data_IF_478856547273
#
_entry.id   IF_478856547273
#
_cell.length_a   1.000
_cell.length_b   1.000
_cell.length_c   1.000
_cell.angle_alpha   90.00
_cell.angle_beta   90.00
_cell.angle_gamma   90.00
#
_symmetry.space_group_name_H-M   'P 1'
#
loop_
_entity.id
_entity.type
_entity.pdbx_description
1 polymer ?
#
# COMPACT_ATOMS: atom_id res chain seq x y z
N UNK A 1 10.67 -6.77 8.42
CA UNK A 1 10.24 -5.87 7.87
C UNK A 1 10.60 -6.17 6.57
N UNK A 2 9.36 -6.02 5.03
CA UNK A 2 9.94 -5.89 3.67
C UNK A 2 9.58 -5.00 3.37
N UNK A 3 10.42 -4.31 2.29
CA UNK A 3 10.32 -2.46 2.13
C UNK A 3 10.88 -2.33 0.38
N UNK A 4 10.28 -1.88 -0.32
CA UNK A 4 10.69 -1.90 -1.35
C UNK A 4 10.09 -0.30 -1.88
N UNK A 5 11.24 0.56 -2.64
CA UNK A 5 11.46 1.77 -3.23
C UNK A 5 9.92 1.56 -4.24
N UNK A 6 9.03 1.60 -4.05
CA UNK A 6 7.54 1.79 -5.11
C UNK A 6 7.04 2.51 -4.17
N UNK A 7 6.14 3.76 -3.88
CA UNK A 7 5.36 4.74 -2.70
C UNK A 7 4.93 5.46 -3.98
N UNK A 8 3.81 6.66 -3.39
CA UNK A 8 2.90 7.16 -4.21
C UNK A 8 3.67 8.29 -5.28
N UNK A 9 5.08 8.29 -5.36
CA UNK A 9 5.83 9.40 -6.83
C UNK A 9 6.14 8.48 -7.48
N UNK A 10 5.85 7.02 -7.30
CA UNK A 10 6.46 6.26 -8.72
C UNK A 10 4.99 5.61 -9.52
N UNK A 11 4.28 6.87 -10.02
CA UNK A 11 2.95 6.53 -10.35
C UNK A 11 3.51 6.60 -12.22
N UNK A 12 5.00 6.52 -12.50
CA UNK A 12 5.84 6.52 -14.02
C UNK A 12 7.16 6.32 -13.75
N UNK A 13 7.36 4.71 -14.26
CA UNK A 13 8.13 4.00 -14.65
C UNK A 13 8.74 3.19 -15.63
N UNK A 14 9.59 2.34 -15.36
CA UNK A 14 9.99 1.77 -16.43
C UNK A 14 9.96 0.16 -16.16
N UNK A 15 9.20 -0.80 -16.45
CA UNK A 15 8.89 -1.86 -15.96
C UNK A 15 10.06 -2.54 -16.33
N UNK A 16 10.50 -3.89 -15.45
CA UNK A 16 11.03 -4.94 -15.79
C UNK A 16 10.90 -5.81 -17.06
N UNK A 17 12.05 -5.53 -18.18
CA UNK A 17 12.18 -6.27 -19.28
C UNK A 17 11.58 -5.21 -20.12
N UNK A 18 11.01 -4.28 -19.69
CA UNK A 18 10.43 -3.29 -20.76
C UNK A 18 11.13 -2.19 -21.36
N UNK A 19 11.02 -2.03 -22.49
CA UNK A 19 12.12 -0.98 -22.87
C UNK A 19 11.04 0.92 -22.88
N UNK A 20 9.83 0.24 -22.63
CA UNK A 20 8.60 1.46 -22.28
C UNK A 20 8.39 1.68 -21.12
N UNK A 21 8.13 3.32 -21.00
CA UNK A 21 8.12 4.46 -19.78
C UNK A 21 6.32 3.43 -19.95
N UNK A 22 5.93 3.73 -18.52
CA UNK A 22 4.53 3.26 -17.96
C UNK A 22 3.98 4.37 -17.40
N UNK A 23 2.60 4.84 -17.23
CA UNK A 23 2.00 5.75 -16.46
C UNK A 23 0.67 5.08 -16.05
N UNK A 24 0.84 4.82 -14.38
CA UNK A 24 -0.09 4.21 -14.20
C UNK A 24 -0.87 5.62 -13.08
N UNK A 25 -2.39 5.11 -12.36
CA UNK A 25 -3.00 6.23 -11.74
C UNK A 25 -2.25 6.61 -10.03
N UNK A 26 -2.52 7.72 -9.83
CA UNK A 26 -2.23 7.78 -8.45
C UNK A 26 -2.63 7.04 -7.88
N UNK A 27 -1.74 6.80 -6.25
CA UNK A 27 -2.51 5.54 -5.26
C UNK A 27 -2.36 4.52 -5.80
N UNK A 28 -1.54 4.17 -7.11
CA UNK A 28 -1.22 2.27 -6.98
C UNK A 28 -0.14 1.91 -5.91
N UNK A 29 0.52 2.24 -5.59
CA UNK A 29 1.35 2.02 -4.20
C UNK A 29 0.24 1.50 -3.37
N UNK A 30 -0.52 2.79 -2.90
CA UNK A 30 -1.35 2.44 -1.70
C UNK A 30 -2.30 1.34 -1.92
N UNK A 31 -2.99 1.01 -3.07
CA UNK A 31 -3.68 0.10 -3.71
C UNK A 31 -3.73 -1.26 -3.49
N UNK A 32 -1.76 -1.49 -3.82
CA UNK A 32 -1.42 -2.63 -3.51
C UNK A 32 -0.87 -2.68 -1.90
N UNK A 33 -0.72 -1.97 -1.43
CA UNK A 33 -0.44 -2.64 0.03
C UNK A 33 -1.37 -2.84 0.56
N UNK A 34 -2.79 -2.66 0.31
CA UNK A 34 -4.12 -3.08 0.69
C UNK A 34 -4.35 -4.24 0.29
N UNK A 35 -4.20 -4.36 -0.97
CA UNK A 35 -4.64 -5.65 -1.48
C UNK A 35 -3.94 -7.06 -1.52
N UNK A 36 -2.40 -6.71 -1.44
CA UNK A 36 -1.25 -7.63 -1.16
C UNK A 36 -1.50 -8.66 0.67
N UNK A 37 -2.62 -7.61 1.17
CA UNK A 37 -3.16 -8.87 2.04
C UNK A 37 -4.32 -9.89 1.96
N UNK A 38 -4.43 -9.69 1.26
CA UNK A 38 -6.05 -10.58 0.54
C UNK A 38 -5.53 -11.79 -0.13
N UNK A 39 -5.83 -12.83 0.33
CA UNK A 39 -5.89 -14.57 -0.39
C UNK A 39 -6.77 -14.62 -0.64
N UNK A 40 -6.85 -16.23 -1.34
CA UNK A 40 -8.36 -16.92 -1.85
C UNK A 40 -8.58 -17.65 -0.68
N UNK A 41 -7.64 -18.22 0.47
CA UNK A 41 -8.02 -19.13 1.33
C UNK A 41 -7.71 -18.68 2.81
N UNK A 42 -7.18 -17.75 2.89
CA UNK A 42 -6.35 -17.04 4.48
C UNK A 42 -7.23 -15.77 4.62
N UNK A 43 -7.36 -15.57 5.36
CA UNK A 43 -7.48 -14.49 6.36
C UNK A 43 -5.90 -13.80 6.38
N UNK A 44 -4.76 -13.21 6.13
CA UNK A 44 -3.53 -13.04 7.13
C UNK A 44 -3.56 -12.46 8.11
N UNK A 45 -4.25 -11.37 8.74
CA UNK A 45 -4.60 -11.05 9.72
C UNK A 45 -4.52 -12.06 10.98
N UNK A 46 -5.51 -12.40 10.86
CA UNK A 46 -5.61 -13.68 11.84
C UNK A 46 -4.90 -14.84 11.95
N UNK A 47 -4.00 -15.23 10.11
CA UNK A 47 -3.12 -15.94 10.97
C UNK A 47 -2.01 -15.65 11.49
N UNK A 48 -1.53 -14.36 11.19
CA UNK A 48 -0.25 -13.87 11.91
C UNK A 48 -0.66 -13.73 13.72
N UNK A 49 -1.84 -13.48 14.00
CA UNK A 49 -2.40 -13.26 15.14
C UNK A 49 -2.30 -14.72 15.87
N UNK A 50 -2.88 -16.02 15.19
CA UNK A 50 -2.83 -17.39 16.13
C UNK A 50 -1.14 -17.60 15.94
N UNK A 51 0.09 -17.14 15.46
CA UNK A 51 1.42 -17.31 15.53
C UNK A 51 1.85 -16.08 16.48
N UNK A 52 1.16 -15.37 17.14
CA UNK A 52 1.51 -14.52 18.10
C UNK A 52 2.23 -13.26 17.37
N UNK A 53 1.95 -13.19 16.94
CA UNK A 53 2.28 -11.74 15.41
C UNK A 53 1.25 -10.89 15.20
N UNK A 54 1.92 -9.36 15.19
CA UNK A 54 0.51 -8.21 14.48
C UNK A 54 1.17 -8.00 13.32
N UNK A 55 0.90 -8.20 12.02
CA UNK A 55 1.23 -7.37 11.25
C UNK A 55 0.60 -5.95 10.31
N UNK A 56 1.02 -5.53 9.82
CA UNK A 56 0.89 -3.88 9.47
C UNK A 56 1.43 -3.60 7.85
N UNK A 57 1.14 -2.50 7.54
CA UNK A 57 1.64 -1.89 6.42
C UNK A 57 1.69 -0.42 6.00
N UNK A 58 2.88 -0.04 5.18
CA UNK A 58 2.44 1.48 5.57
C UNK A 58 3.07 2.00 3.53
N UNK A 59 2.29 3.09 2.77
CA UNK A 59 3.01 3.68 2.03
C UNK A 59 2.91 4.95 2.38
N UNK A 60 4.69 5.05 1.98
CA UNK A 60 4.76 6.68 1.84
C UNK A 60 5.01 7.51 0.43
N UNK A 61 5.72 8.23 0.38
CA UNK A 61 6.09 8.64 -0.79
C UNK A 61 7.05 8.30 -1.64
N UNK A 62 7.65 7.49 -1.17
CA UNK A 62 8.93 6.85 -1.83
C UNK A 62 9.03 5.61 -1.33
N UNK A 63 8.40 4.62 -0.90
CA UNK A 63 8.61 3.38 -0.22
C UNK A 63 7.20 3.18 0.04
N UNK A 64 6.88 1.72 0.33
CA UNK A 64 6.06 0.77 0.81
C UNK A 64 6.44 -0.69 1.68
N UNK A 65 6.10 -0.53 2.46
CA UNK A 65 7.01 -1.64 3.74
C UNK A 65 5.57 -2.01 4.13
N UNK A 66 6.10 -3.69 4.62
CA UNK A 66 4.95 -5.03 5.20
C UNK A 66 5.95 -5.16 5.93
N UNK A 67 5.29 -5.06 7.55
CA UNK A 67 6.21 -5.72 8.87
C UNK A 67 5.26 -6.70 9.76
N UNK A 68 5.97 -6.98 10.79
CA UNK A 68 4.89 -7.63 11.63
C UNK A 68 6.31 -7.61 13.18
N UNK A 69 5.44 -7.09 13.96
CA UNK A 69 6.10 -7.49 15.57
C UNK A 69 5.18 -8.89 15.92
N UNK A 70 6.39 -9.76 16.76
CA UNK A 70 6.01 -10.90 17.16
C UNK A 70 6.83 -11.26 18.51
N UNK A 71 6.02 -12.11 19.45
CA UNK A 71 6.60 -12.24 20.50
C UNK A 71 6.98 -13.68 20.53
N UNK A 72 6.88 -14.90 19.21
CA UNK A 72 7.03 -15.81 19.05
C UNK A 72 6.78 -16.45 17.57
N UNK A 73 7.15 -17.87 17.27
CA UNK A 73 7.23 -18.24 15.48
C UNK A 73 8.01 -17.07 14.86
N UNK A 74 9.14 -16.47 14.81
CA UNK A 74 9.74 -15.38 14.25
C UNK A 74 9.80 -16.07 12.81
N UNK A 75 10.32 -17.18 12.41
CA UNK A 75 10.90 -17.93 11.17
C UNK A 75 9.67 -18.13 10.59
N UNK A 76 8.19 -18.47 11.07
CA UNK A 76 7.55 -18.66 10.53
C UNK A 76 6.50 -17.59 9.78
N UNK A 77 6.75 -16.66 10.59
CA UNK A 77 5.49 -15.38 10.11
C UNK A 77 6.68 -14.22 9.47
N UNK A 78 7.91 -14.66 9.51
CA UNK A 78 9.07 -14.29 8.50
C UNK A 78 8.17 -14.88 6.95
N UNK A 79 8.20 -15.98 6.66
CA UNK A 79 8.01 -17.25 5.53
C UNK A 79 6.59 -16.32 5.25
N UNK A 80 5.62 -16.45 5.74
CA UNK A 80 4.21 -15.64 5.63
C UNK A 80 4.12 -14.54 5.21
N UNK A 81 5.25 -13.08 5.76
CA UNK A 81 5.21 -11.98 4.88
C UNK A 81 5.83 -12.29 3.43
N UNK A 82 7.01 -13.13 3.43
CA UNK A 82 7.45 -13.23 2.04
C UNK A 82 6.61 -13.97 1.26
N UNK A 83 5.65 -14.78 1.66
CA UNK A 83 5.00 -15.90 0.57
C UNK A 83 3.49 -14.31 0.37
N UNK A 84 3.35 -13.86 1.37
CA UNK A 84 1.98 -12.57 1.53
C UNK A 84 2.87 -11.93 0.01
N UNK A 85 3.85 -10.85 0.14
CA UNK A 85 4.50 -10.37 -1.05
C UNK A 85 4.43 -10.93 -2.32
N UNK A 86 4.69 -11.92 -2.47
CA UNK A 86 5.39 -12.55 -3.56
C UNK A 86 4.44 -13.41 -4.08
N UNK A 87 3.28 -13.32 -3.61
CA UNK A 87 1.91 -14.37 -4.20
C UNK A 87 0.71 -13.44 -4.29
N UNK A 88 1.07 -12.15 -4.89
CA UNK A 88 -0.58 -11.54 -4.87
C UNK A 88 -1.62 -12.03 -5.57
N UNK A 89 -2.97 -11.70 -5.22
CA UNK A 89 -4.00 -12.15 -5.09
C UNK A 89 -5.37 -11.39 -5.56
N UNK A 90 -5.47 -11.56 -7.38
CA UNK A 90 -6.28 -10.30 -7.87
C UNK A 90 -7.66 -11.05 -8.07
N UNK A 91 -8.86 -10.71 -7.60
CA UNK A 91 -10.06 -10.58 -8.89
C UNK A 91 -10.77 -9.70 -8.78
N UNK A 92 -11.38 -9.07 -9.97
CA UNK A 92 -12.39 -8.10 -10.47
C UNK A 92 -12.84 -7.80 -8.85
N UNK A 93 -13.96 -8.98 -8.34
CA UNK A 93 -14.87 -8.38 -7.11
C UNK A 93 -13.75 -7.75 -6.04
N UNK A 94 -13.30 -8.63 -5.72
CA UNK A 94 -11.83 -8.06 -4.55
C UNK A 94 -11.60 -6.98 -5.01
N UNK A 95 -11.27 -6.36 -5.96
CA UNK A 95 -10.33 -4.94 -6.88
C UNK A 95 -11.38 -3.59 -6.46
N UNK A 96 -12.63 -4.38 -6.87
CA UNK A 96 -13.67 -3.36 -6.88
C UNK A 96 -14.37 -3.27 -5.41
N UNK A 97 -14.53 -3.75 -4.95
CA UNK A 97 -14.80 -4.14 -3.26
C UNK A 97 -13.59 -2.97 -2.55
N UNK A 98 -12.32 -3.41 -2.70
CA UNK A 98 -11.27 -2.83 -2.27
C UNK A 98 -10.98 -0.90 -2.34
N UNK A 99 -11.82 -0.61 -3.85
CA UNK A 99 -11.76 0.49 -4.48
C UNK A 99 -12.61 1.83 -3.52
N UNK A 100 -13.88 0.63 -2.98
CA UNK A 100 -14.97 1.33 -2.37
C UNK A 100 -14.04 1.63 -0.93
N UNK A 101 -13.33 0.75 -0.25
CA UNK A 101 -12.59 1.17 1.23
C UNK A 101 -12.18 1.99 1.15
N UNK A 102 -10.99 2.11 0.09
CA UNK A 102 -10.02 3.25 -0.29
C UNK A 102 -10.64 4.60 -0.28
N UNK A 103 -11.88 4.77 -0.95
CA UNK A 103 -12.61 6.04 -1.35
C UNK A 103 -13.17 6.44 0.04
N UNK A 104 -13.73 5.49 0.90
CA UNK A 104 -14.05 5.97 2.00
C UNK A 104 -12.71 6.63 3.29
N UNK A 105 -11.98 5.82 3.17
CA UNK A 105 -10.69 6.23 3.80
C UNK A 105 -9.95 7.14 3.41
N UNK A 106 -9.91 7.93 2.08
CA UNK A 106 -9.54 9.02 1.71
C UNK A 106 -10.46 10.48 2.32
N UNK A 107 -12.11 10.14 2.16
CA UNK A 107 -13.10 10.99 2.83
C UNK A 107 -12.21 11.48 4.32
N UNK A 108 -12.17 9.78 5.02
CA UNK A 108 -11.86 10.30 6.35
C UNK A 108 -10.52 11.53 6.46
N UNK A 109 -9.54 10.82 5.72
CA UNK A 109 -8.34 11.55 5.66
C UNK A 109 -8.93 13.31 5.35
N UNK A 110 -9.77 13.80 4.45
CA UNK A 110 -10.00 15.07 4.09
C UNK A 110 -11.12 15.91 5.43
N UNK A 111 -11.32 14.85 5.75
CA UNK A 111 -11.73 15.48 7.21
C UNK A 111 -10.95 16.21 8.38
N UNK A 112 -9.58 15.44 8.12
CA UNK A 112 -8.61 15.67 9.45
C UNK A 112 -8.02 16.88 8.91
N UNK A 113 -8.43 18.17 9.56
CA UNK A 113 -7.34 19.46 8.90
C UNK A 113 -6.34 19.94 9.10
N UNK A 114 -5.44 18.56 9.89
CA UNK A 114 -3.59 18.86 9.58
C UNK A 114 -3.51 18.47 8.33
N UNK A 115 -3.89 17.10 7.50
CA UNK A 115 -3.95 16.45 7.12
C UNK A 115 -4.24 17.26 5.29
N UNK A 116 -5.37 17.40 5.25
CA UNK A 116 -6.21 18.72 4.35
C UNK A 116 -5.38 20.01 4.63
N UNK A 117 -4.47 20.19 5.44
CA UNK A 117 -3.44 21.50 4.67
C UNK A 117 -2.35 21.49 4.47
N UNK A 118 -1.89 20.22 4.76
CA UNK A 118 -0.63 20.24 4.28
C UNK A 118 -0.65 19.51 3.29
N UNK A 119 -1.51 18.83 2.06
CA UNK A 119 -2.22 18.65 1.01
C UNK A 119 -2.15 19.80 0.04
N UNK A 120 -2.95 21.00 0.98
CA UNK A 120 -3.02 21.83 0.53
C UNK A 120 -2.12 22.90 -0.14
N UNK A 121 -1.12 22.73 0.97
CA UNK A 121 0.11 23.49 0.91
C UNK A 121 1.11 22.85 -0.15
N UNK A 122 1.16 21.56 -0.33
CA UNK A 122 1.90 20.82 -1.58
C UNK A 122 1.13 21.30 -2.53
N UNK A 123 0.00 21.37 -2.66
CA UNK A 123 -0.48 21.58 -4.03
C UNK A 123 -0.68 23.34 -4.28
N UNK A 124 -0.17 24.19 -3.37
CA UNK A 124 -0.09 25.30 -3.69
C UNK A 124 1.55 25.37 -3.84
N UNK A 125 2.34 24.92 -3.63
CA UNK A 125 4.32 24.75 -3.58
C UNK A 125 4.38 24.32 -5.22
N UNK A 126 3.85 22.69 -5.46
CA UNK A 126 3.75 22.11 -6.71
C UNK A 126 3.46 22.30 -7.41
N UNK A 127 3.75 22.53 -8.59
CA UNK A 127 2.15 22.51 -10.23
C UNK A 127 2.39 21.64 -10.88
N UNK A 128 3.95 20.68 -11.14
CA UNK A 128 3.57 19.79 -11.21
C UNK A 128 4.28 18.20 -10.89
N UNK A 129 5.47 18.36 -9.76
CA UNK A 129 5.30 17.19 -8.96
C UNK A 129 4.51 16.63 -8.29
N UNK A 130 4.46 15.23 -8.44
CA UNK A 130 3.57 14.27 -7.95
C UNK A 130 3.44 14.25 -6.31
N UNK A 131 4.47 14.57 -5.55
CA UNK A 131 4.04 15.27 -3.99
C UNK A 131 3.05 15.80 -3.87
N UNK A 132 2.45 16.53 -4.88
CA UNK A 132 1.37 17.38 -4.83
C UNK A 132 -0.01 16.43 -4.63
N UNK A 133 -0.21 15.03 -5.18
CA UNK A 133 -1.33 14.15 -4.31
C UNK A 133 -0.90 13.30 -3.46
N UNK A 134 -2.85 13.19 -3.33
CA UNK A 134 -2.69 12.25 -1.75
C UNK A 134 -1.81 11.16 -1.81
N UNK A 135 -1.37 9.99 -1.08
CA UNK A 135 -0.83 8.81 -1.23
C UNK A 135 -1.81 7.97 -1.78
N UNK A 136 -2.68 8.23 -0.85
CA UNK A 136 -4.02 7.17 -1.15
C UNK A 136 -4.32 7.17 -3.08
N UNK A 137 -4.29 8.34 -3.88
CA UNK A 137 -4.84 8.63 -4.97
C UNK A 137 -5.81 10.39 -4.80
#
# INVERSE_FOLDING_TARGET
>A
TYTTQFGSLDNHFKPIGSQQFVKVPDGVAHFLEHKLFEKEDEDLFTAFAEENAQANAFTSFDRTSYLFSATSNIESNIKRLLNMVETPYFTEETVNKEKGIIAEEIKMYQEQPGYKLMFNTLRAMYSKHPIRVDIAG
#
